data_IF_306911892325
#
_entry.id   IF_306911892325
#
_cell.length_a   1.000
_cell.length_b   1.000
_cell.length_c   1.000
_cell.angle_alpha   90.00
_cell.angle_beta   90.00
_cell.angle_gamma   90.00
#
_symmetry.space_group_name_H-M   'P 1'
#
loop_
_entity.id
_entity.type
_entity.pdbx_description
1 polymer ?
#
# COMPACT_ATOMS: atom_id res chain seq x y z
N UNK A 1 -6.83 8.58 13.66
CA UNK A 1 -5.91 8.85 12.70
C UNK A 1 -7.52 8.52 11.34
N UNK A 2 -7.43 9.25 10.24
CA UNK A 2 -7.96 8.63 9.52
C UNK A 2 -7.88 7.55 8.02
N UNK A 3 -8.21 7.20 7.64
CA UNK A 3 -7.76 6.19 6.52
C UNK A 3 -7.55 6.88 5.49
N UNK A 4 -7.94 8.63 5.22
CA UNK A 4 -7.72 9.76 4.33
C UNK A 4 -6.43 10.25 4.27
N UNK A 5 -5.58 9.85 5.53
CA UNK A 5 -4.03 10.52 5.61
C UNK A 5 -2.90 10.07 4.47
N UNK A 6 -3.20 8.61 5.15
CA UNK A 6 -2.51 7.49 4.52
C UNK A 6 -2.90 7.23 2.93
N UNK A 7 -4.04 7.30 2.83
CA UNK A 7 -4.30 7.17 1.09
C UNK A 7 -3.84 8.44 -0.05
N UNK A 8 -3.66 9.76 0.92
CA UNK A 8 -2.85 10.61 0.56
C UNK A 8 -2.01 10.65 0.17
N UNK A 9 -1.09 10.21 0.88
CA UNK A 9 0.42 9.69 1.09
C UNK A 9 0.34 9.27 -0.64
N UNK A 10 -0.08 7.57 -0.82
CA UNK A 10 0.34 7.19 -1.63
C UNK A 10 -0.39 8.14 -2.95
N UNK A 11 -1.33 8.33 -2.79
CA UNK A 11 -1.49 8.98 -4.19
C UNK A 11 -0.37 10.25 -4.64
N UNK A 12 -0.05 10.72 -3.82
CA UNK A 12 1.31 11.63 -3.95
C UNK A 12 2.51 11.19 -4.35
N UNK A 13 2.87 10.05 -3.58
CA UNK A 13 3.97 8.86 -4.37
C UNK A 13 3.68 8.44 -6.14
N UNK A 14 2.77 8.28 -6.24
CA UNK A 14 2.14 7.49 -7.62
C UNK A 14 2.39 8.99 -7.91
N UNK A 15 1.66 10.17 -8.28
CA UNK A 15 1.76 11.11 -8.64
C UNK A 15 3.06 11.36 -8.75
N UNK A 16 3.93 11.63 -7.92
CA UNK A 16 5.17 11.80 -7.96
C UNK A 16 6.44 11.11 -9.01
N UNK A 17 6.00 9.62 -8.95
CA UNK A 17 6.47 8.80 -9.62
C UNK A 17 6.42 8.54 -11.33
N UNK A 18 5.18 9.12 -11.31
CA UNK A 18 4.27 9.43 -12.67
C UNK A 18 5.44 10.67 -13.17
N UNK A 19 5.41 11.58 -12.78
CA UNK A 19 5.91 12.84 -12.62
C UNK A 19 7.62 12.88 -13.41
N UNK A 20 8.24 12.00 -12.66
CA UNK A 20 9.50 11.85 -12.96
C UNK A 20 10.12 10.72 -13.96
N UNK A 21 8.85 10.06 -14.43
CA UNK A 21 9.06 9.44 -15.50
C UNK A 21 10.38 7.38 -14.47
N UNK A 22 9.81 7.64 -13.99
CA UNK A 22 10.29 6.15 -12.61
C UNK A 22 9.99 4.71 -13.54
N UNK A 23 10.72 3.94 -13.62
CA UNK A 23 10.44 3.07 -14.13
C UNK A 23 8.85 2.10 -13.90
N UNK A 24 8.43 1.68 -14.74
CA UNK A 24 7.21 0.91 -14.79
C UNK A 24 6.72 0.59 -14.06
N UNK A 25 7.52 -0.49 -13.36
CA UNK A 25 7.35 -1.42 -12.49
C UNK A 25 7.03 -1.24 -11.22
N UNK A 26 7.67 0.18 -10.60
CA UNK A 26 7.60 1.08 -9.34
C UNK A 26 6.32 1.25 -9.33
N UNK A 27 6.04 2.04 -10.62
CA UNK A 27 4.76 3.54 -10.98
C UNK A 27 3.80 1.87 -10.76
N UNK A 28 3.56 0.84 -11.64
CA UNK A 28 3.13 -0.24 -11.01
C UNK A 28 2.73 -0.94 -10.09
N UNK A 29 3.62 -0.63 -8.97
CA UNK A 29 3.51 -1.55 -7.68
C UNK A 29 2.91 -0.36 -6.80
N UNK A 30 3.47 0.32 -7.17
CA UNK A 30 2.54 2.06 -5.81
C UNK A 30 1.00 1.79 -6.49
N UNK A 31 0.74 1.76 -7.62
CA UNK A 31 -1.11 1.59 -8.11
C UNK A 31 -1.61 0.64 -7.98
N UNK A 32 -0.85 -0.30 -7.33
CA UNK A 32 -1.64 -1.55 -6.86
C UNK A 32 -1.58 -1.72 -5.57
N UNK A 33 -0.88 -0.94 -4.82
CA UNK A 33 -0.62 -0.98 -3.26
C UNK A 33 -2.07 -0.03 -2.97
N UNK A 34 -2.24 1.30 -3.87
CA UNK A 34 -2.85 2.27 -3.50
C UNK A 34 -4.30 1.87 -3.53
N UNK A 35 -4.81 1.07 -4.67
CA UNK A 35 -5.91 -0.15 -5.36
C UNK A 35 -6.44 -0.77 -4.24
N UNK A 36 -5.52 -1.43 -3.30
CA UNK A 36 -5.74 -2.27 -2.20
C UNK A 36 -5.68 -1.57 -1.52
N UNK A 37 -5.29 -0.25 -0.69
CA UNK A 37 -5.34 0.37 0.40
C UNK A 37 -7.17 1.03 0.01
N UNK A 38 -7.41 1.27 -0.84
CA UNK A 38 -8.48 2.18 -1.11
C UNK A 38 -10.03 1.05 -0.51
N UNK A 39 -9.31 -0.36 -0.31
CA UNK A 39 -10.17 -1.44 0.01
C UNK A 39 -10.18 -1.66 1.44
N UNK A 40 -9.25 -1.50 1.84
CA UNK A 40 -9.47 -1.32 3.39
C UNK A 40 -10.07 -0.53 4.13
N UNK A 41 -10.58 -1.01 5.38
CA UNK A 41 -11.97 -0.40 5.57
C UNK A 41 -11.03 0.64 7.17
N UNK A 42 -10.00 -0.30 7.69
CA UNK A 42 -9.40 0.40 8.61
C UNK A 42 -7.80 -0.14 8.44
N UNK A 43 -6.98 1.45 8.83
CA UNK A 43 -5.37 1.19 8.78
C UNK A 43 -4.81 0.57 9.18
N UNK A 44 -5.71 -0.38 10.28
CA UNK A 44 -5.20 -1.36 11.41
C UNK A 44 -5.39 -2.66 11.00
N UNK A 45 -5.27 -2.86 9.59
CA UNK A 45 -5.78 -4.15 8.98
C UNK A 45 -4.15 -4.13 8.42
N UNK A 46 -3.43 -2.89 7.61
CA UNK A 46 -2.73 -3.48 7.25
C UNK A 46 -1.49 -2.85 8.32
N UNK A 47 -1.74 -3.46 9.49
CA UNK A 47 -1.17 -3.66 10.42
C UNK A 47 -0.62 -5.27 11.18
N UNK A 48 -1.28 -5.77 10.59
CA UNK A 48 -1.19 -7.13 10.22
C UNK A 48 -0.99 -7.68 9.22
N UNK A 49 0.31 -8.04 9.09
CA UNK A 49 0.99 -8.74 7.76
C UNK A 49 0.40 -10.23 7.02
N UNK A 50 0.07 -10.71 8.20
CA UNK A 50 -1.40 -11.97 7.44
C UNK A 50 -2.46 -11.65 7.13
N UNK A 51 -2.67 -10.28 7.09
CA UNK A 51 -4.11 -9.87 6.90
C UNK A 51 -4.20 -9.26 5.78
N UNK A 52 -3.18 -8.54 6.04
CA UNK A 52 -2.96 -7.46 4.75
C UNK A 52 -2.00 -8.36 3.03
N UNK A 53 -1.74 -9.63 3.42
CA UNK A 53 -1.48 -10.53 2.48
C UNK A 53 -2.54 -11.29 2.22
N UNK A 54 -3.79 -11.45 2.92
CA UNK A 54 -5.10 -12.12 2.82
C UNK A 54 -5.51 -11.25 1.82
N UNK A 55 -5.92 -9.99 2.51
CA UNK A 55 -6.63 -9.16 1.21
C UNK A 55 -5.65 -8.43 0.39
N UNK A 56 -4.28 -8.39 -0.02
CA UNK A 56 -3.71 -8.08 -1.34
C UNK A 56 -3.64 -9.77 -2.26
N UNK A 57 -4.09 -10.55 -2.09
CA UNK A 57 -4.00 -11.59 -2.68
C UNK A 57 -5.92 -11.88 -3.11
N UNK A 58 -6.54 -11.33 -2.16
CA UNK A 58 -7.87 -11.22 -2.65
C UNK A 58 -8.39 -10.26 -3.66
N UNK A 59 -8.20 -9.24 -3.78
CA UNK A 59 -8.37 -8.37 -4.21
C UNK A 59 -7.53 -8.24 -5.52
N UNK A 60 -6.44 -9.20 -5.72
CA UNK A 60 -5.08 -8.68 -7.06
C UNK A 60 -4.76 -10.74 -7.14
N UNK A 61 -6.13 -11.24 -7.21
CA UNK A 61 -5.82 -12.65 -8.09
C UNK A 61 -4.90 -12.92 -8.54
N UNK A 62 -4.55 -11.69 -9.93
CA UNK A 62 -3.26 -12.05 -10.84
C UNK A 62 -2.40 -11.77 -10.40
N UNK A 63 -1.97 -11.60 -9.24
CA UNK A 63 -0.73 -11.69 -8.64
C UNK A 63 0.13 -12.81 -8.34
N UNK A 64 1.44 -12.91 -8.52
CA UNK A 64 1.98 -14.06 -8.25
C UNK A 64 2.47 -14.10 -6.47
N UNK A 65 2.85 -15.37 -6.24
CA UNK A 65 3.14 -14.93 -4.47
C UNK A 65 3.76 -14.28 -4.30
N UNK A 66 5.17 -13.67 -5.16
CA UNK A 66 6.48 -12.88 -4.42
C UNK A 66 6.10 -11.61 -4.73
N UNK A 67 4.56 -11.23 -6.02
CA UNK A 67 4.16 -10.06 -6.15
C UNK A 67 3.57 -9.38 -4.84
N UNK A 68 2.62 -10.60 -4.61
CA UNK A 68 1.54 -10.61 -3.67
C UNK A 68 2.08 -10.34 -1.95
N UNK A 69 3.35 -10.98 -1.77
CA UNK A 69 3.89 -10.21 -0.67
C UNK A 69 4.90 -9.04 -0.90
N UNK A 70 5.49 -8.67 -1.82
CA UNK A 70 5.86 -7.18 -2.15
C UNK A 70 5.14 -6.33 -1.88
N UNK A 71 3.99 -6.22 -2.23
CA UNK A 71 2.71 -5.09 -1.98
C UNK A 71 2.43 -5.23 -0.53
N UNK A 72 1.65 -6.50 -0.13
CA UNK A 72 1.53 -6.40 1.08
C UNK A 72 2.47 -5.90 1.94
N UNK A 73 3.81 -6.25 1.84
CA UNK A 73 4.92 -5.61 2.87
C UNK A 73 4.73 -3.92 2.22
N UNK A 74 4.63 -3.60 1.61
CA UNK A 74 4.74 -2.06 1.47
C UNK A 74 3.79 -1.58 2.27
N UNK A 75 2.30 -2.16 2.00
CA UNK A 75 0.96 -1.86 2.93
C UNK A 75 1.31 -1.62 4.65
N UNK A 76 2.48 -2.54 4.61
CA UNK A 76 2.95 -2.94 6.11
C UNK A 76 3.54 -1.59 6.64
N UNK A 77 4.52 -1.77 5.82
CA UNK A 77 5.73 -0.63 6.32
C UNK A 77 5.24 0.93 6.25
N UNK A 78 3.87 0.91 5.19
CA UNK A 78 3.49 2.60 5.25
C UNK A 78 2.87 2.69 6.36
N UNK A 79 1.86 1.78 6.75
CA UNK A 79 0.91 2.00 8.27
C UNK A 79 2.00 1.89 9.73
N UNK A 80 2.93 0.93 9.26
CA UNK A 80 3.85 1.65 10.70
C UNK A 80 4.83 2.40 10.18
N UNK A 81 5.09 3.18 9.14
CA UNK A 81 5.51 4.53 9.40
C UNK A 81 4.70 5.36 9.79
N UNK A 82 3.35 5.69 9.44
CA UNK A 82 2.43 6.25 9.82
C UNK A 82 1.77 5.94 11.05
N UNK A 83 1.86 5.15 11.88
CA UNK A 83 1.62 4.99 13.28
C UNK A 83 2.68 5.52 14.08
N UNK A 84 3.89 5.52 13.79
CA UNK A 84 5.12 5.99 14.23
C UNK A 84 5.16 7.31 14.05
N UNK A 85 4.77 7.98 13.24
CA UNK A 85 4.95 9.36 12.95
C UNK A 85 4.26 10.20 13.84
N UNK A 86 2.60 9.98 14.10
CA UNK A 86 1.33 10.00 14.89
C UNK A 86 1.70 9.99 16.30
N UNK A 87 3.20 8.89 16.66
CA UNK A 87 3.70 8.88 18.21
C UNK A 87 4.39 9.93 18.67
N UNK A 88 5.10 10.71 17.83
CA UNK A 88 5.79 11.28 18.28
C UNK A 88 5.26 13.01 18.25
#
# INVERSE_FOLDING_TARGET
MTNRDFLSSLEGELHYLNKIGSADWRQKRVAIVLHTAKQINALTDCLDFGTTLEIVKKENPQLNEQCSRDVANYLYNAAEQERLDHRA
#
